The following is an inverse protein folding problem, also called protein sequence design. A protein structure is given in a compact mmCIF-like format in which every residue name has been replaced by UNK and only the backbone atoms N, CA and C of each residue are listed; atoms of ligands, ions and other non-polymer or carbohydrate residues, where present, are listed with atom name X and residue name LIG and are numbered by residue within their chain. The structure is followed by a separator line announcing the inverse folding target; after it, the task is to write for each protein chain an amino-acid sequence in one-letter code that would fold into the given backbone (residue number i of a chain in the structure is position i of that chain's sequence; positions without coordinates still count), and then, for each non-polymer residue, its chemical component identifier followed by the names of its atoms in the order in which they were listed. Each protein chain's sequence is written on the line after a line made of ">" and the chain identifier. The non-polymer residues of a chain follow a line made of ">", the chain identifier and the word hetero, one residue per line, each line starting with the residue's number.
data_IF_917538874825
#
_entry.id   IF_917538874825
#
_cell.length_a   1.000
_cell.length_b   1.000
_cell.length_c   1.000
_cell.angle_alpha   90.00
_cell.angle_beta   90.00
_cell.angle_gamma   90.00
#
_symmetry.space_group_name_H-M   'P 1'
#
loop_
_entity.id
_entity.type
_entity.pdbx_description
1 polymer ?
#
# COMPACT_ATOMS: atom_id res chain seq x y z
N UNK A 1 -4.71 11.64 12.55
CA UNK A 1 -3.59 11.43 11.37
C UNK A 1 -4.88 11.05 9.85
N UNK A 2 -4.65 11.20 8.65
CA UNK A 2 -5.47 10.80 7.43
C UNK A 2 -4.42 10.39 6.54
N UNK A 3 -4.67 9.06 5.69
CA UNK A 3 -4.11 8.95 4.60
C UNK A 3 -5.20 8.96 3.67
N UNK A 4 -4.52 9.74 2.74
CA UNK A 4 -5.49 10.50 1.13
C UNK A 4 -5.14 9.80 -0.18
N UNK A 5 -3.37 9.11 -0.19
CA UNK A 5 -3.48 8.44 -1.18
C UNK A 5 -2.31 7.42 -1.20
N UNK A 6 -2.48 6.52 -1.44
CA UNK A 6 -1.34 5.25 -1.36
C UNK A 6 -1.16 5.44 -2.71
N UNK A 7 0.33 5.64 -3.32
CA UNK A 7 0.63 5.17 -4.38
C UNK A 7 2.19 4.60 -4.64
N UNK A 8 2.57 4.44 -5.92
CA UNK A 8 4.15 3.20 -5.98
C UNK A 8 3.66 2.57 -7.13
N UNK A 9 5.03 2.02 -7.14
CA UNK A 9 6.01 1.41 -9.22
C UNK A 9 6.16 0.48 -8.19
N UNK A 10 6.13 -0.74 -9.03
CA UNK A 10 6.66 -2.43 -9.01
C UNK A 10 7.03 -2.67 -7.96
N UNK A 11 5.74 -2.75 -6.88
CA UNK A 11 5.97 -3.11 -5.48
C UNK A 11 5.42 -4.70 -5.62
N UNK A 12 6.49 -5.96 -5.68
CA UNK A 12 6.15 -7.37 -5.61
C UNK A 12 4.69 -7.33 -6.42
N UNK A 13 3.40 -8.01 -6.53
CA UNK A 13 2.86 -8.49 -7.25
C UNK A 13 1.84 -7.02 -7.85
N UNK A 14 2.35 -6.04 -7.21
CA UNK A 14 2.07 -4.64 -8.22
C UNK A 14 2.97 -4.43 -9.41
N UNK A 15 3.01 -4.66 -10.31
CA UNK A 15 3.82 -3.94 -11.99
C UNK A 15 3.20 -3.35 -12.14
N UNK A 16 4.47 -2.06 -12.75
CA UNK A 16 3.93 -1.00 -12.68
C UNK A 16 3.73 0.23 -11.87
N UNK A 17 3.30 1.17 -12.10
CA UNK A 17 2.46 2.89 -11.33
C UNK A 17 0.98 2.13 -11.11
N UNK A 18 1.11 2.39 -10.36
CA UNK A 18 -0.24 2.16 -8.75
C UNK A 18 -0.74 3.13 -7.99
N UNK A 19 -2.02 3.75 -8.09
CA UNK A 19 -2.45 4.59 -7.28
C UNK A 19 -3.87 4.34 -6.85
N UNK A 20 -4.14 4.85 -5.42
CA UNK A 20 -5.48 4.73 -4.83
C UNK A 20 -5.62 6.23 -4.33
N UNK A 21 -6.65 6.72 -4.78
CA UNK A 21 -7.17 8.43 -4.05
C UNK A 21 -8.12 8.23 -3.43
N UNK A 22 -8.18 8.02 -1.75
CA UNK A 22 -8.93 8.34 -1.33
C UNK A 22 -10.04 9.29 -0.69
N UNK A 23 -9.41 10.56 -1.58
CA UNK A 23 -10.32 12.15 -1.94
C UNK A 23 -10.86 12.35 -3.18
N UNK A 24 -10.76 11.11 -3.76
CA UNK A 24 -11.59 10.66 -5.26
C UNK A 24 -13.23 10.22 -4.52
N UNK A 25 -14.07 10.61 -5.61
CA UNK A 25 -15.41 9.41 -5.47
C UNK A 25 -15.10 8.15 -6.22
N UNK A 26 -15.76 6.76 -5.51
CA UNK A 26 -17.04 6.60 -4.61
C UNK A 26 -16.01 6.45 -3.33
N UNK A 27 -14.89 6.45 -3.20
CA UNK A 27 -14.06 6.90 -2.07
C UNK A 27 -13.87 7.50 -0.48
N UNK A 28 -14.25 8.89 -1.25
CA UNK A 28 -13.77 9.94 -0.62
C UNK A 28 -15.23 10.28 -0.01
N UNK A 29 -16.72 9.42 -0.46
CA UNK A 29 -18.10 9.48 0.50
C UNK A 29 -18.28 8.30 1.05
N UNK A 30 -17.78 7.35 0.63
CA UNK A 30 -17.84 5.73 0.88
C UNK A 30 -17.95 5.50 2.61
N UNK A 31 -17.00 6.19 3.50
CA UNK A 31 -16.64 5.91 4.77
C UNK A 31 -16.02 4.86 5.37
N UNK A 32 -16.31 4.16 4.77
CA UNK A 32 -15.73 2.23 4.52
C UNK A 32 -15.93 1.37 3.29
N UNK A 33 -14.65 0.92 2.89
CA UNK A 33 -14.73 0.18 1.63
C UNK A 33 -13.97 -0.90 2.26
N UNK A 34 -13.76 -2.05 1.08
CA UNK A 34 -13.32 -3.02 0.73
C UNK A 34 -12.21 -2.92 -0.46
N UNK A 35 -11.33 -3.76 -0.09
CA UNK A 35 -9.99 -4.30 -0.94
C UNK A 35 -10.66 -5.47 -1.35
N UNK A 36 -10.93 -6.18 -2.32
CA UNK A 36 -10.89 -7.52 -2.70
C UNK A 36 -10.27 -7.73 -3.80
N UNK A 37 -10.20 -9.11 -4.48
CA UNK A 37 -9.74 -9.53 -5.23
C UNK A 37 -9.29 -11.41 -4.75
N UNK A 38 -8.61 -11.94 -6.09
CA UNK A 38 -8.15 -13.27 -5.83
C UNK A 38 -6.66 -12.86 -4.75
N UNK A 39 -6.41 -14.28 -4.63
CA UNK A 39 -5.11 -14.51 -4.07
C UNK A 39 -3.69 -14.20 -4.98
N UNK A 40 -2.86 -13.54 -4.55
CA UNK A 40 -1.69 -12.97 -5.53
C UNK A 40 -2.26 -11.44 -6.22
N UNK A 41 -3.55 -11.36 -5.92
CA UNK A 41 -3.72 -9.68 -6.68
C UNK A 41 -3.13 -8.60 -5.75
N UNK A 42 -2.33 -8.47 -5.30
CA UNK A 42 -1.56 -7.07 -4.65
C UNK A 42 -2.63 -6.65 -3.23
N UNK A 43 -3.35 -7.21 -3.16
CA UNK A 43 -4.31 -6.64 -1.25
C UNK A 43 -3.39 -6.29 -0.39
N UNK A 44 -2.73 -6.98 0.04
CA UNK A 44 -1.60 -6.99 0.82
C UNK A 44 -0.57 -6.11 0.32
N UNK A 45 0.01 -6.44 -0.53
CA UNK A 45 0.99 -5.35 -1.33
C UNK A 45 0.64 -3.88 -1.19
N UNK A 46 -0.18 -3.43 -1.31
CA UNK A 46 -0.98 -2.05 -1.18
C UNK A 46 -0.76 -1.57 0.55
N UNK A 47 -1.27 -2.38 0.97
CA UNK A 47 -0.80 -2.27 3.05
C UNK A 47 0.53 -2.47 2.73
N UNK A 48 1.23 -3.00 2.47
CA UNK A 48 2.94 -2.98 2.73
C UNK A 48 3.27 -1.85 2.36
N UNK A 49 2.76 -1.34 1.06
CA UNK A 49 3.65 -0.47 0.45
C UNK A 49 2.91 1.09 1.59
N UNK A 50 1.61 1.46 1.80
CA UNK A 50 1.78 2.20 3.00
C UNK A 50 2.95 2.41 4.44
N UNK A 51 2.84 1.34 4.66
CA UNK A 51 3.70 0.92 5.84
C UNK A 51 5.44 1.14 5.66
N UNK A 52 5.67 0.32 4.50
CA UNK A 52 6.89 0.89 3.90
C UNK A 52 7.45 2.45 3.03
N UNK A 53 6.68 2.90 3.07
CA UNK A 53 6.67 4.59 2.72
C UNK A 53 6.38 5.28 4.18
N UNK A 54 5.73 4.60 5.03
CA UNK A 54 5.69 5.61 6.49
C UNK A 54 6.78 5.06 7.55
N UNK A 55 7.19 4.27 6.97
CA UNK A 55 7.76 3.28 8.48
C UNK A 55 9.46 2.94 8.07
N UNK A 56 9.48 3.04 7.02
CA UNK A 56 10.76 2.30 6.14
C UNK A 56 10.83 0.69 6.36
N UNK A 57 9.81 0.22 6.32
CA UNK A 57 9.75 -1.54 7.22
C UNK A 57 8.23 -1.96 6.23
N UNK A 58 7.95 -3.11 6.01
CA UNK A 58 6.75 -3.81 5.89
C UNK A 58 6.50 -4.73 7.27
N UNK A 59 5.25 -5.14 7.47
CA UNK A 59 5.32 -5.98 8.53
C UNK A 59 5.27 -7.61 8.08
N UNK A 60 5.22 -8.09 6.60
CA UNK A 60 5.79 -8.86 6.11
C UNK A 60 6.81 -9.46 5.80
N UNK A 61 7.70 -8.64 5.70
CA UNK A 61 9.13 -9.07 5.33
C UNK A 61 9.82 -8.69 7.10
N UNK A 62 10.99 -9.31 7.50
CA UNK A 62 11.50 -9.57 8.47
C UNK A 62 12.39 -8.15 7.98
N UNK A 63 12.65 -7.42 9.49
CA UNK A 63 13.33 -6.43 9.32
C UNK A 63 15.06 -6.66 8.67
N UNK A 64 15.36 -6.38 7.64
CA UNK A 64 16.36 -6.26 7.14
C UNK A 64 17.53 -5.44 7.99
N UNK A 65 18.09 -6.20 9.15
CA UNK A 65 19.58 -5.06 9.70
C UNK A 65 19.67 -4.28 8.41
N UNK A 66 19.26 -2.83 8.98
CA UNK A 66 20.58 -1.88 8.24
C UNK A 66 21.82 -2.31 8.08
N UNK A 67 22.29 -2.92 7.44
CA UNK A 67 23.95 -2.27 7.50
C UNK A 67 23.53 -0.85 6.85
N UNK A 68 24.26 -0.39 7.91
CA UNK A 68 24.49 1.08 8.17
C UNK A 68 25.44 1.20 6.78
N UNK A 69 24.71 2.52 6.10
CA UNK A 69 26.09 2.94 5.34
C UNK A 69 25.87 4.54 5.83
#
# INVERSE_FOLDING_TARGET
>A
MRILRIAGRNLASLAGDFNVDFEAEPLASSGLFAISGPTGAGKSTLLDALCLALYGNTPRLPKSGGRGA
#
